data_IF_164308233559
#
_entry.id   IF_164308233559
#
_cell.length_a   1.000
_cell.length_b   1.000
_cell.length_c   1.000
_cell.angle_alpha   90.00
_cell.angle_beta   90.00
_cell.angle_gamma   90.00
#
_symmetry.space_group_name_H-M   'P 1'
#
loop_
_entity.id
_entity.type
_entity.pdbx_description
1 polymer ?
#
# COMPACT_ATOMS: atom_id res chain seq x y z
N UNK A 1 -32.53 5.51 14.51
CA UNK A 1 -33.77 5.78 13.05
C UNK A 1 -32.72 6.97 12.50
N UNK A 2 -31.57 5.91 11.51
CA UNK A 2 -31.46 6.58 11.46
C UNK A 2 -31.42 7.93 10.33
N UNK A 3 -31.32 8.75 10.08
CA UNK A 3 -31.95 9.85 9.03
C UNK A 3 -32.15 9.22 7.89
N UNK A 4 -33.42 9.50 6.99
CA UNK A 4 -33.03 8.52 5.07
C UNK A 4 -32.16 9.77 4.49
N UNK A 5 -31.41 9.18 3.68
CA UNK A 5 -31.02 10.28 3.08
C UNK A 5 -31.41 11.04 2.33
N UNK A 6 -30.75 12.81 2.18
CA UNK A 6 -31.66 13.31 1.58
C UNK A 6 -31.33 13.22 0.44
N UNK A 7 -32.23 13.75 -0.50
CA UNK A 7 -32.22 13.76 -2.56
C UNK A 7 -30.82 13.92 -3.14
N UNK A 8 -30.49 14.96 -2.24
CA UNK A 8 -28.88 15.78 -2.26
C UNK A 8 -28.00 14.62 -2.28
N UNK A 9 -27.48 13.73 -1.07
CA UNK A 9 -27.01 13.07 -0.73
C UNK A 9 -26.86 11.45 -1.36
N UNK A 10 -27.90 11.13 -1.92
CA UNK A 10 -28.01 9.67 -2.80
C UNK A 10 -27.90 10.30 -3.98
N UNK A 11 -27.82 11.53 -4.50
CA UNK A 11 -27.34 11.77 -5.94
C UNK A 11 -25.72 12.20 -5.74
N UNK A 12 -25.41 12.83 -4.67
CA UNK A 12 -24.33 12.91 -4.68
C UNK A 12 -22.85 11.47 -4.32
N UNK A 13 -23.90 10.08 -3.76
CA UNK A 13 -23.03 9.22 -4.16
C UNK A 13 -23.15 8.66 -5.33
N UNK A 14 -24.68 8.74 -5.96
CA UNK A 14 -24.52 8.14 -7.71
C UNK A 14 -22.65 8.91 -8.49
N UNK A 15 -23.46 10.31 -8.03
CA UNK A 15 -22.18 11.23 -9.16
C UNK A 15 -20.92 10.74 -8.71
N UNK A 16 -20.89 10.28 -7.78
CA UNK A 16 -19.33 9.96 -6.80
C UNK A 16 -19.35 8.44 -7.61
N UNK A 17 -20.00 7.72 -8.05
CA UNK A 17 -19.73 6.27 -8.64
C UNK A 17 -19.65 6.39 -10.00
N UNK A 18 -20.29 7.05 -10.56
CA UNK A 18 -20.22 7.88 -11.85
C UNK A 18 -18.80 8.40 -12.14
N UNK A 19 -18.36 9.27 -11.25
CA UNK A 19 -17.06 9.65 -11.77
C UNK A 19 -16.00 8.60 -11.40
N UNK A 20 -15.75 7.70 -10.21
CA UNK A 20 -15.12 6.95 -10.10
C UNK A 20 -14.91 5.44 -11.64
N UNK A 21 -16.06 5.58 -11.97
CA UNK A 21 -16.44 5.26 -13.04
C UNK A 21 -15.77 5.25 -14.21
N UNK A 22 -16.28 6.69 -14.22
CA UNK A 22 -14.99 7.42 -15.40
C UNK A 22 -13.88 7.84 -15.62
N UNK A 23 -13.07 7.77 -14.21
CA UNK A 23 -11.50 7.19 -14.07
C UNK A 23 -11.37 6.37 -14.45
N UNK A 24 -11.84 5.36 -14.04
CA UNK A 24 -11.31 3.86 -14.64
C UNK A 24 -11.61 3.67 -15.69
N UNK A 25 -12.47 3.77 -16.67
CA UNK A 25 -12.99 3.60 -17.85
C UNK A 25 -12.14 4.01 -19.15
N UNK A 26 -11.74 5.64 -18.75
CA UNK A 26 -10.63 6.76 -19.13
C UNK A 26 -9.22 6.57 -18.90
N UNK A 27 -8.97 5.35 -17.71
CA UNK A 27 -7.61 4.87 -17.21
C UNK A 27 -7.20 6.34 -16.19
N UNK A 28 -8.00 7.10 -15.81
CA UNK A 28 -7.32 8.30 -14.96
C UNK A 28 -7.14 7.91 -14.05
N UNK A 29 -6.92 7.08 -13.39
CA UNK A 29 -6.18 6.51 -12.32
C UNK A 29 -4.84 7.14 -11.66
N UNK A 30 -4.09 7.19 -12.51
CA UNK A 30 -2.44 7.59 -12.00
C UNK A 30 -2.89 9.23 -12.31
N UNK A 31 -3.79 10.12 -12.69
CA UNK A 31 -4.28 11.57 -13.07
C UNK A 31 -4.66 11.61 -11.47
N UNK A 32 -5.93 11.29 -10.97
CA UNK A 32 -6.52 11.15 -9.63
C UNK A 32 -5.65 10.93 -8.66
N UNK A 33 -4.93 9.95 -8.63
CA UNK A 33 -3.94 9.56 -7.72
C UNK A 33 -3.09 10.74 -7.38
N UNK A 34 -2.03 11.14 -8.74
CA UNK A 34 -0.85 11.93 -8.49
C UNK A 34 -1.59 13.27 -8.13
N UNK A 35 -2.93 13.74 -8.08
CA UNK A 35 -3.48 15.05 -7.92
C UNK A 35 -3.82 15.24 -6.52
N UNK A 36 -4.24 13.72 -5.81
CA UNK A 36 -4.59 13.86 -4.53
C UNK A 36 -3.23 13.67 -3.38
N UNK A 37 -2.21 13.10 -4.07
CA UNK A 37 -0.62 12.97 -3.71
C UNK A 37 -0.29 14.70 -3.28
N UNK A 38 -0.67 15.45 -4.71
CA UNK A 38 -0.10 16.80 -4.84
C UNK A 38 -1.09 17.17 -3.70
N UNK A 39 -2.40 17.40 -3.74
CA UNK A 39 -3.24 18.06 -2.97
C UNK A 39 -2.29 17.80 -1.23
N UNK A 40 -2.33 16.01 -0.97
CA UNK A 40 -2.42 15.91 0.61
C UNK A 40 -0.45 16.76 0.84
N UNK A 41 0.64 16.78 -0.04
CA UNK A 41 1.47 17.23 -0.04
C UNK A 41 1.50 18.73 0.70
N UNK A 42 0.87 19.19 -0.66
CA UNK A 42 0.52 20.51 0.03
C UNK A 42 -0.17 21.19 0.97
N UNK A 43 -1.02 20.35 1.32
CA UNK A 43 -2.00 20.50 2.64
C UNK A 43 -0.70 20.20 3.90
N UNK A 44 0.01 18.94 3.96
CA UNK A 44 0.76 18.70 4.95
C UNK A 44 1.67 19.69 5.22
N UNK A 45 2.80 20.22 4.45
CA UNK A 45 3.94 21.82 4.20
C UNK A 45 2.99 22.88 4.57
N UNK A 46 1.52 22.89 4.38
CA UNK A 46 1.04 24.12 4.89
C UNK A 46 0.62 24.72 5.93
N UNK A 47 -0.22 23.07 6.57
CA UNK A 47 -0.11 22.47 7.46
C UNK A 47 1.13 23.02 9.17
N UNK A 48 2.30 22.31 8.40
CA UNK A 48 3.32 22.38 9.19
C UNK A 48 3.88 24.07 9.66
N UNK A 49 3.52 24.91 8.14
CA UNK A 49 4.27 26.06 8.23
C UNK A 49 2.65 26.99 9.15
N UNK A 50 1.75 26.49 9.25
CA UNK A 50 0.48 27.78 9.27
C UNK A 50 0.76 28.13 11.10
N UNK A 51 1.66 27.25 11.74
CA UNK A 51 2.09 27.37 12.93
C UNK A 51 2.71 28.55 13.83
N UNK A 52 3.45 28.76 12.02
CA UNK A 52 4.32 30.10 12.40
C UNK A 52 3.02 31.59 12.32
N UNK A 53 4.22 32.48 12.32
CA UNK A 53 3.68 34.35 12.10
C UNK A 53 3.17 34.34 10.70
N UNK A 54 2.64 33.94 10.04
CA UNK A 54 2.42 33.81 8.53
C UNK A 54 1.19 33.57 8.55
N UNK A 55 0.49 34.91 7.65
CA UNK A 55 -0.58 35.00 6.89
C UNK A 55 -0.63 33.97 6.16
N UNK A 56 -2.35 33.51 5.98
CA UNK A 56 -2.52 32.52 5.71
C UNK A 56 -2.97 32.29 4.06
N UNK A 57 -2.63 33.13 2.95
CA UNK A 57 -2.14 33.05 1.66
C UNK A 57 -0.48 32.98 1.46
N UNK A 58 0.69 33.64 2.43
CA UNK A 58 1.42 33.27 1.99
C UNK A 58 2.18 32.10 2.87
N UNK A 59 1.39 31.44 3.71
CA UNK A 59 2.02 29.99 3.85
C UNK A 59 1.18 29.18 2.75
N UNK A 60 0.49 29.20 1.80
CA UNK A 60 0.05 28.63 0.74
C UNK A 60 0.93 28.72 -0.33
N UNK A 61 1.68 29.85 -0.56
CA UNK A 61 2.37 30.04 -1.57
C UNK A 61 3.67 29.29 -0.92
N UNK A 62 4.07 29.84 0.03
CA UNK A 62 5.15 29.08 0.68
C UNK A 62 5.73 27.67 0.44
N UNK A 63 3.93 26.97 1.07
CA UNK A 63 3.88 25.68 0.71
C UNK A 63 4.04 25.10 -0.62
N UNK A 64 3.67 25.47 -1.39
CA UNK A 64 3.44 25.48 -3.03
C UNK A 64 5.07 25.79 -3.75
N UNK A 65 5.73 26.65 -3.23
CA UNK A 65 6.75 27.29 -3.34
C UNK A 65 7.90 26.07 -2.92
N UNK A 66 7.83 25.66 -1.68
CA UNK A 66 8.54 24.42 -0.82
C UNK A 66 8.35 22.92 -1.80
N UNK A 67 7.13 22.77 -1.85
CA UNK A 67 7.12 21.50 -2.88
C UNK A 67 7.74 21.00 -4.00
N UNK A 68 7.57 22.39 -4.85
CA UNK A 68 7.39 22.86 -6.12
C UNK A 68 9.32 22.62 -6.04
N UNK A 69 10.16 22.88 -5.27
CA UNK A 69 11.46 23.40 -5.28
C UNK A 69 12.29 21.50 -4.69
N UNK A 70 10.95 20.99 -3.84
CA UNK A 70 11.33 19.46 -3.21
C UNK A 70 11.56 18.74 -4.26
N UNK A 71 10.26 18.81 -5.65
CA UNK A 71 9.94 17.95 -6.64
C UNK A 71 11.14 18.17 -7.32
N UNK A 72 11.40 19.79 -7.95
CA UNK A 72 12.25 19.93 -9.17
C UNK A 72 13.90 19.48 -8.48
N UNK A 73 14.43 19.31 -7.24
CA UNK A 73 15.06 18.79 -7.01
C UNK A 73 15.24 17.35 -6.95
N UNK A 74 14.15 16.41 -6.43
CA UNK A 74 13.81 14.81 -6.90
C UNK A 74 14.52 14.85 -8.18
N UNK A 75 13.49 15.33 -9.04
CA UNK A 75 13.55 15.07 -10.65
C UNK A 75 15.02 15.21 -10.92
N UNK A 76 15.58 16.52 -10.68
CA UNK A 76 17.04 16.63 -10.84
C UNK A 76 17.79 15.89 -10.31
N UNK A 77 17.86 15.22 -9.43
CA UNK A 77 18.93 14.19 -8.77
C UNK A 77 18.40 13.06 -9.45
N UNK A 78 17.10 12.34 -9.89
CA UNK A 78 17.06 11.10 -10.41
C UNK A 78 17.85 11.35 -12.23
N UNK A 79 17.35 12.76 -12.50
CA UNK A 79 18.14 12.54 -13.76
C UNK A 79 20.06 12.70 -13.73
N UNK A 80 19.98 13.53 -12.97
CA UNK A 80 21.55 13.71 -12.55
C UNK A 80 22.26 12.22 -12.01
N UNK A 81 21.72 11.03 -11.71
CA UNK A 81 22.14 9.93 -11.23
C UNK A 81 21.66 8.72 -12.19
N UNK A 82 21.10 8.97 -13.39
CA UNK A 82 20.56 8.52 -14.50
C UNK A 82 21.70 8.68 -15.33
N UNK A 83 22.07 10.19 -15.72
CA UNK A 83 23.72 10.35 -16.51
C UNK A 83 24.49 10.07 -15.85
N UNK A 84 25.05 10.72 -14.67
CA UNK A 84 25.74 10.26 -14.11
C UNK A 84 26.23 8.52 -14.17
N UNK A 85 25.59 7.75 -13.99
CA UNK A 85 24.97 5.92 -14.32
C UNK A 85 26.03 6.43 -15.48
N UNK A 86 25.01 6.19 -16.61
CA UNK A 86 25.26 6.37 -17.95
C UNK A 86 26.67 6.72 -18.32
N UNK A 87 27.15 7.61 -18.02
CA UNK A 87 28.74 8.86 -18.22
C UNK A 87 29.53 7.75 -17.07
N UNK A 88 29.11 6.63 -16.52
CA UNK A 88 30.31 6.13 -15.92
C UNK A 88 30.85 6.88 -14.83
N UNK A 89 30.31 8.13 -14.11
CA UNK A 89 31.12 8.92 -13.27
C UNK A 89 30.06 8.56 -11.52
N UNK A 90 28.95 7.81 -11.93
CA UNK A 90 28.47 7.43 -10.82
C UNK A 90 28.37 5.78 -10.48
N UNK A 91 29.60 5.42 -9.72
CA UNK A 91 29.53 3.63 -9.98
C UNK A 91 29.22 2.92 -11.63
N UNK A 92 30.26 2.72 -12.19
CA UNK A 92 30.16 2.44 -13.37
C UNK A 92 29.85 1.02 -13.80
N UNK A 93 28.57 0.97 -14.22
CA UNK A 93 27.91 -0.63 -14.54
C UNK A 93 29.19 -1.86 -14.51
N UNK A 94 30.46 -1.64 -15.29
CA UNK A 94 31.81 -2.70 -15.10
C UNK A 94 32.18 -2.47 -13.42
N UNK A 95 32.39 -1.69 -13.08
CA UNK A 95 32.81 -1.81 -11.35
C UNK A 95 31.83 -1.98 -10.57
N UNK A 96 30.33 -2.00 -10.72
CA UNK A 96 29.34 -2.68 -10.51
C UNK A 96 29.30 -4.25 -10.19
N UNK A 97 29.57 -4.69 -10.96
CA UNK A 97 29.78 -5.70 -11.79
C UNK A 97 31.14 -6.38 -11.48
N UNK A 98 31.84 -5.58 -11.18
CA UNK A 98 33.16 -6.81 -11.13
C UNK A 98 33.16 -6.20 -8.98
N UNK A 99 32.69 -5.67 -8.88
CA UNK A 99 32.70 -5.53 -7.37
C UNK A 99 31.07 -6.93 -6.33
N UNK A 100 30.61 -7.11 -6.93
CA UNK A 100 29.27 -8.04 -7.03
C UNK A 100 30.05 -9.70 -7.13
N UNK A 101 30.63 -9.99 -8.55
CA UNK A 101 31.73 -10.84 -8.39
C UNK A 101 32.31 -11.20 -7.12
N UNK A 102 33.19 -9.94 -7.45
CA UNK A 102 34.16 -10.21 -5.71
C UNK A 102 33.57 -10.47 -4.62
N UNK A 103 32.10 -9.78 -4.61
CA UNK A 103 31.66 -10.38 -2.99
C UNK A 103 31.19 -12.00 -2.94
N UNK A 104 30.82 -12.08 -4.29
CA UNK A 104 29.93 -13.24 -4.39
C UNK A 104 31.19 -14.22 -4.21
N UNK A 105 32.49 -14.31 -4.92
CA UNK A 105 33.26 -15.26 -4.39
C UNK A 105 33.78 -15.48 -3.21
N UNK A 106 33.98 -13.89 -2.47
CA UNK A 106 34.40 -14.05 -0.93
C UNK A 106 33.24 -15.06 -0.46
N UNK A 107 31.71 -14.92 -0.69
CA UNK A 107 30.75 -15.70 -0.20
C UNK A 107 30.66 -17.20 -0.42
N UNK A 108 31.21 -17.36 -1.64
CA UNK A 108 31.73 -18.50 -2.23
C UNK A 108 32.68 -19.70 -1.77
N UNK A 109 33.83 -18.55 -1.11
CA UNK A 109 35.17 -19.52 -0.82
C UNK A 109 34.53 -19.48 1.05
N UNK A 110 34.18 -18.39 1.44
CA UNK A 110 33.15 -18.92 3.21
C UNK A 110 32.27 -19.96 3.12
N UNK A 111 31.55 -20.22 2.01
CA UNK A 111 30.15 -21.29 2.07
C UNK A 111 31.27 -22.75 2.32
N UNK A 112 31.86 -22.58 1.19
CA UNK A 112 33.06 -23.92 0.90
C UNK A 112 33.77 -24.20 2.05
N UNK A 113 34.10 -23.20 3.01
CA UNK A 113 34.97 -23.42 4.16
C UNK A 113 34.30 -24.34 5.20
N UNK A 114 32.88 -24.15 5.06
CA UNK A 114 32.34 -24.41 5.77
C UNK A 114 30.96 -25.51 5.38
N UNK A 115 31.78 -26.30 4.07
CA UNK A 115 31.14 -27.54 3.57
C UNK A 115 30.27 -27.52 2.77
N UNK A 116 29.49 -26.62 2.38
CA UNK A 116 28.34 -26.04 1.67
C UNK A 116 28.84 -25.78 0.44
N UNK A 117 28.37 -26.31 -0.40
CA UNK A 117 28.94 -26.70 -1.76
C UNK A 117 27.14 -26.55 -2.57
N UNK A 118 27.37 -25.05 -3.18
CA UNK A 118 26.18 -24.70 -4.27
C UNK A 118 26.77 -24.50 -5.86
N UNK A 119 26.33 -25.39 -6.99
CA UNK A 119 26.83 -25.64 -7.95
C UNK A 119 26.08 -24.18 -8.83
N UNK A 120 25.14 -23.28 -8.59
CA UNK A 120 24.39 -21.93 -8.79
C UNK A 120 25.73 -21.47 -8.95
N UNK A 121 26.26 -20.93 -8.02
CA UNK A 121 26.88 -19.96 -7.68
C UNK A 121 28.00 -19.50 -8.30
N UNK A 122 28.77 -21.02 -9.31
CA UNK A 122 30.02 -21.03 -10.20
C UNK A 122 29.51 -20.26 -11.14
N UNK A 123 28.48 -20.25 -11.84
CA UNK A 123 28.26 -19.26 -12.67
C UNK A 123 27.97 -17.75 -12.66
N UNK A 124 27.50 -17.51 -11.54
CA UNK A 124 27.22 -16.03 -10.56
C UNK A 124 29.06 -15.65 -10.56
N UNK A 125 30.01 -15.94 -10.32
CA UNK A 125 31.22 -15.80 -9.76
C UNK A 125 32.29 -14.81 -10.90
N UNK A 126 31.48 -15.30 -11.82
CA UNK A 126 32.43 -14.58 -13.26
C UNK A 126 31.70 -13.31 -13.90
N UNK A 127 32.06 -12.52 -13.48
CA UNK A 127 31.86 -10.48 -13.39
C UNK A 127 31.69 -10.89 -15.20
N UNK A 128 32.31 -10.96 -15.97
CA UNK A 128 32.63 -10.82 -16.91
C UNK A 128 31.32 -11.66 -18.05
N UNK A 129 30.76 -13.23 -17.31
CA UNK A 129 29.57 -13.77 -17.87
C UNK A 129 28.45 -13.00 -17.55
N UNK A 130 28.26 -12.48 -15.87
CA UNK A 130 27.35 -11.55 -15.53
C UNK A 130 26.43 -10.43 -16.47
N UNK A 131 27.59 -9.63 -16.82
CA UNK A 131 27.88 -8.35 -17.65
C UNK A 131 27.56 -9.12 -19.00
N UNK A 132 27.82 -10.32 -19.65
CA UNK A 132 27.76 -10.70 -21.02
C UNK A 132 26.22 -10.98 -20.80
N UNK A 133 25.44 -11.45 -19.76
CA UNK A 133 24.32 -12.46 -19.46
C UNK A 133 23.31 -11.05 -19.54
N UNK A 134 23.89 -10.14 -18.29
CA UNK A 134 23.52 -8.56 -18.18
C UNK A 134 22.97 -7.75 -19.43
N UNK A 135 23.89 -7.65 -20.54
CA UNK A 135 23.47 -6.83 -21.25
C UNK A 135 23.09 -7.95 -22.61
N UNK A 136 22.70 -9.09 -22.89
CA UNK A 136 22.40 -9.98 -24.07
C UNK A 136 20.47 -10.02 -23.45
N UNK A 137 20.17 -9.72 -22.04
CA UNK A 137 18.76 -9.45 -21.77
C UNK A 137 18.63 -8.13 -21.75
N UNK A 138 19.30 -7.59 -21.77
CA UNK A 138 18.73 -5.71 -21.99
C UNK A 138 18.74 -6.04 -24.00
N UNK A 139 19.79 -6.43 -24.58
CA UNK A 139 19.49 -6.05 -26.04
C UNK A 139 18.01 -6.70 -26.49
N UNK A 140 17.94 -7.97 -25.74
CA UNK A 140 16.99 -8.84 -26.51
C UNK A 140 15.65 -8.28 -25.77
N UNK A 141 15.87 -7.70 -24.67
CA UNK A 141 14.36 -6.56 -24.24
C UNK A 141 14.35 -5.25 -24.58
N UNK A 142 15.70 -4.96 -25.34
CA UNK A 142 15.81 -3.44 -25.59
C UNK A 142 14.34 -3.20 -26.13
N UNK A 143 13.78 -3.51 -27.31
CA UNK A 143 12.54 -3.27 -27.83
C UNK A 143 11.02 -2.97 -26.87
N UNK A 144 11.19 -4.15 -26.04
CA UNK A 144 10.10 -3.90 -25.07
C UNK A 144 10.28 -3.15 -23.91
N UNK A 145 11.24 -2.73 -23.35
CA UNK A 145 12.27 -1.72 -22.47
C UNK A 145 11.79 -0.14 -22.93
N UNK A 146 12.01 -0.19 -24.61
CA UNK A 146 11.31 1.65 -25.16
C UNK A 146 10.37 1.08 -25.15
N UNK A 147 9.10 0.35 -25.69
CA UNK A 147 7.69 0.57 -25.53
C UNK A 147 7.17 0.75 -24.45
N UNK A 148 7.77 -0.26 -23.45
CA UNK A 148 7.54 0.06 -21.64
C UNK A 148 8.11 1.19 -21.55
N UNK A 149 8.87 1.70 -21.92
CA UNK A 149 9.13 3.82 -21.32
C UNK A 149 8.61 4.66 -22.48
N UNK A 150 7.91 4.19 -23.31
CA UNK A 150 6.94 4.84 -24.08
C UNK A 150 5.61 5.38 -23.27
N UNK A 151 5.35 4.15 -22.70
CA UNK A 151 3.97 3.65 -21.98
C UNK A 151 4.27 4.79 -20.81
N UNK A 152 5.78 4.33 -20.22
CA UNK A 152 5.58 5.00 -19.13
C UNK A 152 5.45 6.71 -19.28
N UNK A 153 6.03 7.24 -20.06
CA UNK A 153 6.27 8.59 -20.29
C UNK A 153 4.74 9.12 -20.48
N UNK A 154 3.92 8.36 -21.14
CA UNK A 154 2.41 8.38 -21.00
C UNK A 154 1.69 8.54 -19.75
N UNK A 155 2.02 7.60 -19.14
CA UNK A 155 1.70 7.15 -17.42
C UNK A 155 2.50 8.78 -16.16
N UNK A 156 3.46 9.25 -16.83
CA UNK A 156 4.13 10.43 -16.11
C UNK A 156 3.63 11.52 -16.72
N UNK A 157 3.11 11.69 -18.07
CA UNK A 157 1.97 12.85 -18.14
C UNK A 157 0.47 13.42 -17.68
N UNK A 158 0.10 11.61 -17.64
CA UNK A 158 -1.33 11.74 -16.80
C UNK A 158 -1.10 11.97 -15.27
N UNK A 159 0.09 11.87 -14.61
CA UNK A 159 0.61 11.78 -13.33
C UNK A 159 0.53 13.41 -13.32
N UNK A 160 1.50 14.65 -14.53
CA UNK A 160 1.55 15.63 -14.31
C UNK A 160 0.38 16.29 -14.25
N UNK A 161 -0.52 15.96 -15.10
CA UNK A 161 -1.57 16.86 -15.33
C UNK A 161 -2.45 16.56 -13.78
N UNK A 162 -2.40 15.09 -13.60
CA UNK A 162 -3.55 15.31 -12.38
C UNK A 162 -2.55 15.73 -11.10
N UNK A 163 -1.34 16.04 -10.92
CA UNK A 163 -0.56 16.83 -9.82
C UNK A 163 -1.04 18.42 -10.55
N UNK A 164 -1.11 18.75 -11.35
CA UNK A 164 -1.37 20.16 -11.78
C UNK A 164 -2.91 20.71 -11.16
N UNK A 165 -3.48 20.10 -11.20
CA UNK A 165 -5.32 19.48 -11.07
C UNK A 165 -4.89 19.74 -9.35
N UNK A 166 -4.83 18.99 -8.89
CA UNK A 166 -4.26 18.67 -7.07
C UNK A 166 -3.83 19.94 -6.57
N UNK A 167 -2.68 20.87 -7.42
CA UNK A 167 -2.20 21.96 -6.96
C UNK A 167 -3.05 23.44 -7.24
N UNK A 168 -4.16 22.77 -8.16
CA UNK A 168 -5.30 24.15 -8.54
C UNK A 168 -6.59 23.80 -7.52
N UNK A 169 -6.70 22.64 -7.28
CA UNK A 169 -7.79 22.41 -6.40
C UNK A 169 -7.25 23.15 -4.32
N UNK A 170 -6.11 22.42 -4.51
CA UNK A 170 -5.21 23.29 -3.19
C UNK A 170 -5.70 25.04 -2.69
N UNK A 171 -5.49 25.61 -3.95
CA UNK A 171 -5.75 27.14 -3.78
C UNK A 171 -6.79 27.71 -3.88
N UNK A 172 -7.87 26.83 -3.91
CA UNK A 172 -9.58 26.55 -4.19
C UNK A 172 -10.25 26.76 -2.05
N UNK A 173 -11.09 27.93 -2.53
CA UNK A 173 -11.22 27.95 -0.98
C UNK A 173 -12.87 28.24 -1.36
N UNK A 174 -13.85 26.76 -1.54
CA UNK A 174 -15.09 27.09 -1.49
C UNK A 174 -15.58 27.32 -0.25
N UNK A 175 -16.12 28.43 0.13
CA UNK A 175 -16.79 28.51 1.68
C UNK A 175 -18.30 27.23 1.39
N UNK A 176 -18.43 26.60 2.31
CA UNK A 176 -19.64 26.05 2.36
C UNK A 176 -20.96 26.37 2.53
N UNK A 177 -21.23 26.66 1.36
CA UNK A 177 -22.57 27.16 0.95
C UNK A 177 -24.48 26.60 1.42
N UNK A 178 -24.40 26.94 2.90
CA UNK A 178 -25.53 25.59 2.86
C UNK A 178 -26.59 25.67 2.14
N UNK A 179 -27.14 26.32 1.25
CA UNK A 179 -27.95 27.04 0.33
C UNK A 179 -27.50 25.76 -0.78
N UNK A 180 -26.39 25.01 -0.83
CA UNK A 180 -26.23 24.43 -1.78
C UNK A 180 -25.88 22.73 -1.66
N UNK A 181 -26.96 22.11 -1.25
CA UNK A 181 -27.07 20.79 -0.53
C UNK A 181 -26.50 19.94 -1.23
N UNK A 182 -26.43 19.19 -2.52
CA UNK A 182 -25.53 18.68 -3.99
C UNK A 182 -24.16 18.61 -3.44
N UNK A 183 -23.88 20.38 -3.42
CA UNK A 183 -21.92 20.26 -3.40
C UNK A 183 -21.62 20.45 -1.96
N UNK A 184 -22.29 20.14 -0.79
CA UNK A 184 -21.98 19.91 0.40
C UNK A 184 -21.48 18.77 0.21
N UNK A 185 -22.57 18.14 0.34
CA UNK A 185 -22.92 16.37 0.16
C UNK A 185 -21.95 15.65 -0.84
N UNK A 186 -20.87 16.24 -1.78
CA UNK A 186 -19.88 16.27 -2.91
C UNK A 186 -18.83 16.52 -2.18
N UNK A 187 -18.50 17.15 -1.76
CA UNK A 187 -17.23 17.76 -0.71
C UNK A 187 -16.91 16.88 -0.04
N UNK A 188 -18.06 16.46 0.93
CA UNK A 188 -17.93 15.77 2.13
C UNK A 188 -17.15 14.63 1.89
N UNK A 189 -17.97 13.82 0.32
CA UNK A 189 -16.73 12.83 0.25
C UNK A 189 -16.12 12.63 -0.52
N UNK A 190 -15.37 13.68 -1.19
CA UNK A 190 -14.38 13.79 -2.12
C UNK A 190 -13.60 14.04 -0.61
N UNK A 191 -13.62 14.70 0.66
CA UNK A 191 -13.10 15.14 1.70
C UNK A 191 -12.36 13.57 2.67
N UNK A 192 -13.24 12.85 2.45
CA UNK A 192 -13.32 11.49 3.03
C UNK A 192 -12.44 10.84 2.19
N UNK A 193 -12.02 10.59 0.97
CA UNK A 193 -11.28 10.29 -0.08
C UNK A 193 -9.93 10.58 0.41
N UNK A 194 -10.03 11.77 -0.04
CA UNK A 194 -8.61 12.69 0.70
C UNK A 194 -7.98 12.04 2.04
N UNK A 195 -8.72 12.17 2.74
CA UNK A 195 -8.48 11.84 4.20
C UNK A 195 -8.11 10.60 4.33
N UNK A 196 -8.85 9.47 4.01
CA UNK A 196 -8.65 8.06 3.69
C UNK A 196 -6.85 7.54 3.24
N UNK A 197 -6.84 8.23 1.64
CA UNK A 197 -5.70 8.48 0.96
C UNK A 197 -4.77 9.02 1.67
N UNK A 198 -4.54 10.06 2.38
CA UNK A 198 -3.35 10.88 3.08
C UNK A 198 -3.04 9.49 4.37
N UNK A 199 -4.04 9.04 4.39
CA UNK A 199 -3.53 8.27 5.79
C UNK A 199 -2.70 6.93 5.29
N UNK A 200 -3.30 6.58 4.12
CA UNK A 200 -2.39 5.46 3.67
C UNK A 200 -1.26 5.74 3.03
N UNK A 201 -1.16 7.20 2.40
CA UNK A 201 0.73 7.75 1.89
C UNK A 201 1.15 8.07 2.88
N UNK A 202 0.72 8.48 4.14
CA UNK A 202 1.50 9.12 5.52
C UNK A 202 2.08 7.48 6.14
N UNK A 203 1.44 6.55 6.55
CA UNK A 203 1.76 5.00 7.34
C UNK A 203 2.58 4.45 6.13
N UNK A 204 2.72 4.42 4.81
CA UNK A 204 3.69 4.08 3.52
C UNK A 204 5.00 4.79 3.62
N UNK A 205 5.03 6.21 3.77
CA UNK A 205 6.19 7.26 4.04
C UNK A 205 6.72 6.61 5.21
N UNK A 206 6.30 6.11 6.20
CA UNK A 206 6.85 6.04 8.02
C UNK A 206 7.51 4.83 7.35
N UNK A 207 7.33 3.82 6.72
CA UNK A 207 7.04 2.10 6.96
C UNK A 207 8.64 2.37 5.51
N UNK A 208 8.67 3.22 4.58
CA UNK A 208 9.43 3.07 3.22
C UNK A 208 10.89 3.46 4.53
N UNK A 209 10.99 5.18 5.16
CA UNK A 209 11.38 6.04 5.99
C UNK A 209 12.15 5.13 7.08
N UNK A 210 11.63 3.84 7.36
CA UNK A 210 12.66 3.16 8.54
C UNK A 210 13.07 2.09 7.87
N UNK A 211 12.77 1.44 6.66
CA UNK A 211 13.37 0.51 5.93
C UNK A 211 14.86 1.23 5.39
N UNK A 212 15.10 2.59 4.83
CA UNK A 212 15.83 3.63 4.88
C UNK A 212 16.76 3.30 5.57
N UNK A 213 16.25 3.96 6.27
CA UNK A 213 17.06 4.31 8.24
C UNK A 213 17.58 3.03 8.91
N UNK A 214 16.90 2.18 8.84
CA UNK A 214 17.66 0.49 8.92
C UNK A 214 19.02 0.24 8.14
N UNK A 215 18.65 0.28 6.51
CA UNK A 215 19.40 -0.18 5.90
C UNK A 215 20.96 0.74 5.75
N UNK A 216 20.24 1.93 5.90
CA UNK A 216 21.25 3.31 6.28
C UNK A 216 22.47 3.25 7.55
N UNK A 217 22.10 2.66 8.26
CA UNK A 217 22.50 2.88 10.00
C UNK A 217 23.24 0.93 9.48
N UNK A 218 22.59 0.15 8.64
CA UNK A 218 23.63 -0.83 8.62
C UNK A 218 24.47 -0.79 7.44
N UNK A 219 24.76 0.23 6.31
CA UNK A 219 25.53 0.22 5.76
C UNK A 219 26.87 1.17 5.37
N UNK A 220 26.34 2.35 6.77
CA UNK A 220 26.84 3.66 7.09
C UNK A 220 27.86 3.45 8.19
N UNK A 221 27.06 2.65 9.40
CA UNK A 221 27.65 2.29 10.81
C UNK A 221 28.23 0.37 11.10
N UNK A 222 27.34 -0.30 10.54
CA UNK A 222 27.54 -1.83 10.97
C UNK A 222 28.27 -2.26 10.40
N UNK A 223 28.81 -2.38 9.22
CA UNK A 223 29.53 -2.67 8.08
C UNK A 223 30.98 -1.68 8.22
N UNK A 224 30.72 -0.23 8.17
CA UNK A 224 32.15 0.21 8.53
C UNK A 224 32.88 -0.06 9.95
N UNK A 225 31.96 -0.06 11.30
CA UNK A 225 32.58 -1.24 12.20
C UNK A 225 33.29 -2.19 11.54
N UNK A 226 32.47 -2.92 11.02
CA UNK A 226 33.11 -4.28 11.17
C UNK A 226 34.86 -4.27 10.12
N UNK A 227 35.12 -2.81 9.89
CA UNK A 227 36.48 -3.24 8.83
C UNK A 227 35.85 -3.36 7.24
N UNK A 228 34.21 -3.31 6.66
CA UNK A 228 33.88 -3.77 5.31
C UNK A 228 33.06 -2.58 4.85
N UNK A 229 33.35 -1.41 4.62
CA UNK A 229 32.84 -0.17 3.61
C UNK A 229 32.45 -0.87 2.57
N UNK A 230 31.40 -0.71 1.89
CA UNK A 230 30.79 -1.32 1.26
C UNK A 230 30.96 -0.14 0.22
N UNK A 231 31.60 0.04 -1.31
CA UNK A 231 31.46 0.94 -2.35
C UNK A 231 30.02 0.94 -2.63
N UNK A 232 29.37 1.92 -3.26
CA UNK A 232 28.06 2.27 -3.42
C UNK A 232 27.28 1.99 -2.52
N UNK A 233 27.45 2.28 -1.14
CA UNK A 233 26.36 2.48 -0.16
C UNK A 233 25.40 3.24 -0.23
N UNK A 234 25.61 4.28 -0.91
CA UNK A 234 24.88 5.37 -1.25
C UNK A 234 24.12 5.48 -2.24
N UNK A 235 24.29 4.74 -3.35
CA UNK A 235 23.45 3.96 -4.18
C UNK A 235 22.39 2.72 -4.00
N UNK A 236 22.88 2.00 -3.01
CA UNK A 236 22.15 1.29 -2.45
C UNK A 236 20.61 1.48 -1.48
N UNK A 237 21.12 2.27 -0.68
CA UNK A 237 20.52 3.31 -0.05
C UNK A 237 19.19 3.90 -1.12
N UNK A 238 19.96 4.92 -2.03
CA UNK A 238 18.68 5.42 -2.59
C UNK A 238 18.25 4.53 -3.40
N UNK A 239 18.68 3.09 -4.01
CA UNK A 239 17.35 1.85 -4.35
C UNK A 239 16.28 1.64 -3.38
N UNK A 240 17.39 1.28 -2.12
CA UNK A 240 16.01 0.77 -1.41
C UNK A 240 14.92 1.94 -0.86
N UNK A 241 15.66 3.09 -1.18
CA UNK A 241 14.37 4.30 -0.49
C UNK A 241 13.30 4.40 -1.75
N UNK A 242 13.58 4.11 -3.29
CA UNK A 242 13.23 3.78 -4.30
C UNK A 242 11.86 3.06 -4.45
N UNK A 243 12.79 1.65 -4.03
CA UNK A 243 12.02 0.22 -3.97
C UNK A 243 11.02 0.18 -2.78
N UNK A 244 11.52 0.84 -1.86
CA UNK A 244 10.33 0.83 -0.41
C UNK A 244 9.50 1.76 -0.73
N UNK A 245 9.24 2.61 -1.76
CA UNK A 245 8.26 3.33 -2.27
C UNK A 245 7.03 2.99 -3.63
N UNK A 246 7.70 2.03 -3.85
CA UNK A 246 7.04 0.68 -4.59
C UNK A 246 5.77 0.53 -4.49
N UNK A 247 5.65 -0.18 -3.25
CA UNK A 247 4.52 -0.90 -2.78
C UNK A 247 3.41 0.30 -2.39
N UNK A 248 3.70 1.75 -2.43
CA UNK A 248 2.66 2.48 -2.74
C UNK A 248 1.82 2.43 -4.00
N UNK A 249 2.37 1.98 -4.85
CA UNK A 249 2.18 2.25 -6.23
C UNK A 249 1.52 0.40 -6.51
N UNK A 250 2.12 0.37 -5.70
CA UNK A 250 1.34 -1.35 -6.26
C UNK A 250 0.03 -1.64 -5.08
N UNK A 251 0.12 -1.13 -4.12
CA UNK A 251 -0.98 -0.83 -2.95
C UNK A 251 -2.14 -0.62 -3.96
N UNK A 252 -2.07 0.64 -4.80
CA UNK A 252 -2.65 1.39 -4.68
C UNK A 252 -3.81 0.93 -6.37
N UNK A 253 -2.62 0.38 -7.35
CA UNK A 253 -3.14 -0.54 -8.24
C UNK A 253 -4.03 -1.82 -7.99
N UNK A 254 -3.46 -2.45 -6.97
CA UNK A 254 -4.21 -3.62 -6.33
C UNK A 254 -5.73 -3.08 -5.90
N UNK A 255 -5.74 -1.85 -5.10
CA UNK A 255 -6.73 -1.52 -4.34
C UNK A 255 -7.64 -1.09 -5.26
N UNK A 256 -7.32 -0.27 -6.46
CA UNK A 256 -8.12 -0.25 -7.36
C UNK A 256 -8.67 -1.09 -8.43
N UNK A 257 -8.00 -2.17 -8.28
CA UNK A 257 -8.31 -3.01 -9.47
C UNK A 257 -9.46 -4.05 -8.60
N UNK A 258 -8.90 -3.83 -7.46
CA UNK A 258 -10.16 -5.18 -5.97
C UNK A 258 -11.15 -4.05 -6.12
N UNK A 259 -11.41 -2.94 -6.27
CA UNK A 259 -12.68 -2.17 -6.46
C UNK A 259 -13.19 -2.20 -7.95
N UNK A 260 -12.44 -2.03 -8.80
CA UNK A 260 -13.20 -2.23 -10.36
C UNK A 260 -13.66 -3.38 -10.48
N UNK A 261 -13.23 -4.95 -9.94
CA UNK A 261 -13.63 -6.05 -9.85
C UNK A 261 -15.00 -6.24 -8.75
N UNK A 262 -14.54 -5.68 -7.59
CA UNK A 262 -15.80 -6.00 -7.01
C UNK A 262 -16.99 -5.15 -7.54
N UNK A 263 -17.08 -3.97 -8.18
CA UNK A 263 -18.03 -3.55 -8.60
C UNK A 263 -18.71 -4.24 -9.82
N UNK A 264 -17.59 -4.82 -10.87
CA UNK A 264 -18.03 -5.64 -12.01
C UNK A 264 -19.12 -6.56 -11.38
N UNK A 265 -18.19 -7.14 -10.06
CA UNK A 265 -19.00 -8.53 -9.63
C UNK A 265 -20.67 -8.39 -8.92
N UNK A 266 -20.47 -7.12 -8.32
CA UNK A 266 -21.45 -6.66 -7.46
C UNK A 266 -22.89 -6.43 -8.74
N UNK A 267 -22.17 -5.68 -9.97
CA UNK A 267 -23.19 -5.28 -10.79
C UNK A 267 -23.90 -6.91 -11.60
N UNK A 268 -23.39 -7.71 -11.78
CA UNK A 268 -23.66 -9.29 -12.32
C UNK A 268 -24.69 -9.83 -11.68
N UNK A 269 -24.68 -9.41 -10.22
CA UNK A 269 -25.76 -10.15 -8.94
C UNK A 269 -27.09 -10.04 -9.52
N UNK A 270 -27.95 -9.34 -10.13
CA UNK A 270 -29.40 -9.68 -10.57
C UNK A 270 -29.80 -10.93 -11.03
N UNK A 271 -30.72 -11.66 -10.12
CA UNK A 271 -32.05 -13.17 -10.47
C UNK A 271 -31.49 -13.98 -10.11
N UNK A 272 -30.80 -14.75 -8.80
CA UNK A 272 -29.89 -15.61 -8.27
C UNK A 272 -31.63 -15.78 -6.82
N UNK A 273 -31.71 -14.66 -6.27
CA UNK A 273 -32.08 -14.33 -4.97
C UNK A 273 -33.26 -14.71 -4.64
N UNK A 274 -34.53 -14.72 -5.55
CA UNK A 274 -35.74 -14.42 -5.73
C UNK A 274 -36.62 -15.75 -6.30
N UNK A 275 -36.25 -17.13 -6.97
CA UNK A 275 -36.35 -18.35 -7.71
C UNK A 275 -36.47 -19.44 -7.16
N UNK A 276 -36.03 -19.35 -5.31
CA UNK A 276 -36.05 -20.39 -4.08
C UNK A 276 -37.51 -20.71 -4.03
N UNK A 277 -38.81 -20.03 -3.17
CA UNK A 277 -39.47 -20.27 -2.61
C UNK A 277 -41.13 -20.40 -3.03
N UNK A 278 -41.45 -20.42 -4.36
CA UNK A 278 -43.00 -20.81 -4.83
C UNK A 278 -42.54 -22.14 -5.83
N UNK A 279 -43.05 -23.31 -5.37
CA UNK A 279 -42.90 -24.32 -6.12
C UNK A 279 -42.70 -25.68 -5.67
N UNK A 280 -43.80 -26.31 -5.33
CA UNK A 280 -43.95 -27.76 -5.09
C UNK A 280 -44.41 -27.74 -3.68
N UNK A 281 -44.91 -28.87 -2.76
CA UNK A 281 -45.85 -29.31 -3.11
C UNK A 281 -46.95 -29.53 -2.05
N UNK A 282 -48.93 -29.62 -2.24
CA UNK A 282 -49.42 -29.99 -1.50
C UNK A 282 -49.42 -31.40 -1.48
N UNK A 283 -49.79 -32.01 -0.12
CA UNK A 283 -50.72 -32.83 0.58
C UNK A 283 -51.15 -33.53 1.49
N UNK A 284 -52.15 -32.77 1.73
CA UNK A 284 -53.86 -33.71 2.70
C UNK A 284 -53.13 -34.05 4.04
N UNK A 285 -53.84 -33.47 4.91
CA UNK A 285 -54.47 -34.30 6.39
C UNK A 285 -55.10 -33.41 7.30
N UNK A 286 -56.31 -33.22 7.49
CA UNK A 286 -57.67 -32.90 7.98
C UNK A 286 -57.43 -32.44 9.80
N UNK A 287 -58.38 -31.65 9.96
CA UNK A 287 -58.59 -30.91 11.27
C UNK A 287 -59.44 -31.49 12.01
N UNK A 288 -59.49 -32.28 12.91
CA UNK A 288 -60.17 -32.63 14.12
C UNK A 288 -60.17 -34.11 14.92
N UNK A 289 -59.26 -33.58 16.62
CA UNK A 289 -59.65 -34.78 17.57
C UNK A 289 -58.99 -34.22 19.00
N UNK A 290 -59.88 -33.66 19.64
CA UNK A 290 -60.15 -34.16 21.33
C UNK A 290 -58.88 -34.34 22.08
N UNK A 291 -58.06 -33.17 22.89
CA UNK A 291 -58.23 -33.36 24.32
C UNK A 291 -58.22 -35.19 25.33
N UNK A 292 -57.41 -34.76 26.10
CA UNK A 292 -57.41 -36.21 26.97
C UNK A 292 -56.33 -37.24 27.31
N UNK A 293 -55.29 -36.89 27.81
CA UNK A 293 -55.17 -37.33 28.83
C UNK A 293 -54.24 -36.81 30.21
N UNK A 294 -54.10 -36.34 31.19
CA UNK A 294 -53.12 -36.28 32.55
C UNK A 294 -52.52 -36.86 33.15
N UNK A 295 -51.69 -36.27 33.67
CA UNK A 295 -51.13 -37.03 35.05
C UNK A 295 -50.08 -37.81 34.91
N UNK A 296 -49.04 -37.40 35.87
CA UNK A 296 -48.48 -37.24 37.31
C UNK A 296 -47.14 -36.89 36.91
N UNK A 297 -46.32 -35.56 38.00
CA UNK A 297 -46.03 -35.76 39.20
C UNK A 297 -45.40 -34.52 39.95
N UNK A 298 -45.61 -34.31 41.10
CA UNK A 298 -45.44 -33.31 42.46
C UNK A 298 -44.95 -34.21 43.29
N UNK A 299 -44.69 -34.08 44.56
CA UNK A 299 -43.34 -32.81 45.02
C UNK A 299 -42.15 -32.80 46.00
N UNK A 300 -41.87 -31.53 46.34
CA UNK A 300 -41.22 -31.58 47.17
C UNK A 300 -39.79 -32.21 47.78
N UNK A 301 -39.05 -31.37 48.15
CA UNK A 301 -38.20 -30.10 48.53
C UNK A 301 -37.24 -30.41 49.97
N UNK A 302 -36.69 -29.18 50.28
CA UNK A 302 -35.67 -28.99 51.34
C UNK A 302 -34.23 -29.10 50.84
N UNK A 303 -32.92 -28.69 51.11
CA UNK A 303 -32.80 -27.06 51.90
C UNK A 303 -31.26 -27.20 52.29
N UNK A 304 -30.93 -25.65 52.05
CA UNK A 304 -30.02 -25.50 53.12
C UNK A 304 -28.25 -25.67 52.61
N UNK A 305 -27.45 -24.22 52.92
CA UNK A 305 -26.39 -24.25 53.71
C UNK A 305 -25.42 -24.29 52.91
N UNK A 306 -24.56 -22.75 53.13
CA UNK A 306 -23.21 -22.33 53.31
C UNK A 306 -21.80 -22.61 52.68
N UNK A 307 -21.36 -21.36 51.74
CA UNK A 307 -20.19 -21.18 51.54
C UNK A 307 -18.96 -21.90 52.46
N UNK A 308 -17.39 -21.49 51.93
CA UNK A 308 -16.63 -20.98 50.68
C UNK A 308 -15.34 -21.68 50.78
N UNK A 309 -14.58 -21.07 49.54
CA UNK A 309 -12.99 -21.08 49.41
C UNK A 309 -12.53 -22.71 49.37
N UNK A 310 -11.28 -22.73 48.58
CA UNK A 310 -10.05 -22.40 48.28
C UNK A 310 -9.00 -23.71 47.38
N UNK A 311 -8.34 -22.80 46.86
CA UNK A 311 -6.89 -22.72 45.78
C UNK A 311 -6.83 -24.50 46.27
N UNK A 312 -6.26 -25.15 44.92
CA UNK A 312 -4.58 -25.87 45.29
C UNK A 312 -4.12 -26.02 43.86
N UNK A 313 -2.77 -25.92 44.20
CA UNK A 313 -1.84 -26.26 43.27
C UNK A 313 -1.46 -27.90 43.14
N UNK A 314 -0.83 -28.39 41.85
CA UNK A 314 -0.14 -29.36 42.13
C UNK A 314 0.81 -29.48 40.71
N UNK A 315 1.90 -29.09 40.58
CA UNK A 315 3.13 -29.24 41.15
C UNK A 315 3.68 -30.91 40.32
N UNK A 316 4.82 -30.46 39.40
CA UNK A 316 5.57 -31.13 38.51
C UNK A 316 6.10 -32.64 38.91
N UNK A 317 6.33 -33.53 37.58
CA UNK A 317 7.69 -34.46 38.42
C UNK A 317 8.62 -34.85 37.06
N UNK A 318 9.69 -34.00 37.65
CA UNK A 318 11.58 -34.68 36.64
C UNK A 318 11.31 -35.88 35.70
N UNK A 319 11.82 -35.87 34.84
CA UNK A 319 12.12 -37.19 34.08
C UNK A 319 13.93 -37.70 34.73
N UNK A 320 13.99 -38.88 35.02
CA UNK A 320 15.10 -39.65 35.53
C UNK A 320 16.04 -39.83 34.61
N UNK A 321 17.12 -39.92 34.40
CA UNK A 321 17.91 -40.72 33.90
C UNK A 321 18.41 -41.63 33.50
N UNK A 322 19.13 -42.29 32.39
CA UNK A 322 19.84 -43.64 32.67
C UNK A 322 20.19 -44.84 32.32
N UNK A 323 20.36 -45.16 31.27
CA UNK A 323 20.93 -46.31 30.69
C UNK A 323 20.63 -47.37 30.73
N UNK A 324 20.72 -47.92 29.27
CA UNK A 324 20.62 -49.33 28.50
C UNK A 324 20.43 -49.32 26.81
#
# INVERSE_FOLDING_TARGET
MEPRATGAETAAFVLIAAGLLFVFQFRLGVSLIAGLLAYTLLALVFRLIRGGRLSHGAAKVVAAAGLGLVAAAALTGIVLLIVGFARGRVGALPTLFEEVGRILGQVHDRLQSWGLSFPFLEDLLDAQRLQETASEWFRDHAAQLTHAGGEAGRFLLHALVGAALGFLVFFQHPRPDPERPLAVALAERIRRLAASFEMVVLAQVEISAINTMLTGIFLFVVLPLGGRPLPFAGTLLAVTFVAGLLPVVGNLISNTLIVAVSAGVSLWLPERAHRGRAGGGGGVGDPARHDRVRGRLRPGGGGGGAHPVRLRQGRAARPRAGLG
#
